data_IF_528553809171
#
_entry.id   IF_528553809171
#
_cell.length_a   1.000
_cell.length_b   1.000
_cell.length_c   1.000
_cell.angle_alpha   90.00
_cell.angle_beta   90.00
_cell.angle_gamma   90.00
#
_symmetry.space_group_name_H-M   'P 1'
#
loop_
_entity.id
_entity.type
_entity.pdbx_description
1 polymer ?
#
# COMPACT_ATOMS: atom_id res chain seq x y z
N UNK A 1 -64.10 -13.22 53.31
CA UNK A 1 -63.34 -12.51 51.84
C UNK A 1 -61.50 -12.13 52.24
N UNK A 2 -61.14 -13.30 52.74
CA UNK A 2 -60.84 -14.15 51.84
C UNK A 2 -60.66 -13.82 50.40
N UNK A 3 -59.43 -13.72 49.40
CA UNK A 3 -59.07 -15.01 48.40
C UNK A 3 -57.44 -14.44 48.42
N UNK A 4 -56.56 -15.30 49.00
CA UNK A 4 -55.90 -16.33 48.22
C UNK A 4 -54.63 -16.53 47.51
N UNK A 5 -53.52 -16.62 47.93
CA UNK A 5 -52.46 -16.90 47.96
C UNK A 5 -52.21 -17.85 46.78
N UNK A 6 -51.55 -17.37 45.59
CA UNK A 6 -51.06 -18.45 44.50
C UNK A 6 -49.95 -17.90 43.96
N UNK A 7 -48.76 -19.08 44.21
CA UNK A 7 -47.30 -19.26 43.62
C UNK A 7 -47.66 -19.76 42.51
N UNK A 8 -46.99 -18.40 41.44
CA UNK A 8 -46.28 -19.09 40.32
C UNK A 8 -44.95 -19.35 40.37
N UNK A 9 -43.99 -20.05 40.47
CA UNK A 9 -42.77 -20.18 40.40
C UNK A 9 -42.41 -20.26 38.89
N UNK A 10 -41.31 -19.43 38.17
CA UNK A 10 -41.01 -19.63 36.67
C UNK A 10 -39.79 -19.98 36.61
N UNK A 11 -39.27 -20.86 35.79
CA UNK A 11 -38.26 -21.90 36.04
C UNK A 11 -37.10 -20.76 35.35
N UNK A 12 -35.83 -20.65 35.97
CA UNK A 12 -34.95 -20.15 35.33
C UNK A 12 -34.17 -20.67 33.97
N UNK A 13 -34.66 -20.31 33.00
CA UNK A 13 -33.73 -20.75 32.03
C UNK A 13 -32.31 -20.27 31.84
N UNK A 14 -32.12 -21.25 31.59
CA UNK A 14 -30.00 -21.59 31.54
C UNK A 14 -29.76 -21.45 30.24
N UNK A 15 -29.38 -20.01 29.78
CA UNK A 15 -28.45 -19.99 28.64
C UNK A 15 -27.75 -18.99 28.76
N UNK A 16 -26.30 -19.72 28.86
CA UNK A 16 -25.04 -19.45 27.97
C UNK A 16 -23.95 -20.02 28.49
N UNK A 17 -23.40 -21.38 27.76
CA UNK A 17 -22.15 -21.34 27.68
C UNK A 17 -21.39 -21.12 26.09
N UNK A 18 -21.27 -19.72 26.53
CA UNK A 18 -20.35 -18.92 25.41
C UNK A 18 -19.57 -18.31 26.27
N UNK A 19 -17.99 -17.69 25.53
CA UNK A 19 -16.84 -16.90 26.15
C UNK A 19 -17.73 -15.75 26.50
N UNK A 20 -17.74 -15.36 27.80
CA UNK A 20 -18.19 -13.66 27.90
C UNK A 20 -17.43 -12.51 27.17
N UNK A 21 -18.02 -11.54 26.90
CA UNK A 21 -17.71 -10.77 26.26
C UNK A 21 -15.97 -9.82 26.91
N UNK A 22 -16.46 -10.06 28.03
CA UNK A 22 -15.34 -9.65 29.10
C UNK A 22 -14.13 -10.71 29.00
N UNK A 23 -14.22 -11.79 28.90
CA UNK A 23 -13.29 -12.72 28.90
C UNK A 23 -12.75 -12.83 27.39
N UNK A 24 -13.47 -12.38 26.55
CA UNK A 24 -12.76 -12.69 24.85
C UNK A 24 -11.74 -11.27 25.15
N UNK A 25 -12.28 -9.79 25.51
CA UNK A 25 -11.00 -9.21 25.52
C UNK A 25 -9.88 -8.87 26.78
N UNK A 26 -10.14 -9.99 27.54
CA UNK A 26 -9.11 -10.59 28.26
C UNK A 26 -8.04 -11.34 27.75
N UNK A 27 -8.42 -12.31 26.95
CA UNK A 27 -7.90 -13.16 25.79
C UNK A 27 -7.24 -12.93 24.83
N UNK A 28 -7.94 -11.74 24.16
CA UNK A 28 -7.00 -11.29 22.84
C UNK A 28 -6.58 -10.07 22.97
N UNK A 29 -5.85 -9.67 23.99
CA UNK A 29 -5.20 -9.05 24.73
C UNK A 29 -3.47 -9.21 24.35
N UNK A 30 -3.09 -10.66 24.46
CA UNK A 30 -2.05 -10.82 23.86
C UNK A 30 -1.69 -11.30 22.54
N UNK A 31 -1.22 -10.06 21.66
CA UNK A 31 -0.77 -10.20 20.90
C UNK A 31 0.89 -10.36 21.43
N UNK A 32 1.52 -11.37 20.97
CA UNK A 32 2.91 -11.67 20.78
C UNK A 32 3.76 -10.61 20.47
N UNK A 33 3.93 -9.66 21.01
CA UNK A 33 4.80 -8.51 20.91
C UNK A 33 6.11 -9.08 20.76
N UNK A 34 6.29 -9.89 19.89
CA UNK A 34 7.63 -9.84 19.44
C UNK A 34 8.66 -8.30 19.19
N UNK A 35 9.17 -7.95 20.30
CA UNK A 35 10.38 -6.64 20.22
C UNK A 35 10.98 -6.85 18.76
N UNK A 36 10.21 -5.17 17.83
CA UNK A 36 10.94 -5.42 16.42
C UNK A 36 12.55 -4.51 16.43
N UNK A 37 13.39 -4.84 17.38
CA UNK A 37 14.90 -4.20 17.62
C UNK A 37 15.58 -5.00 16.67
N UNK A 38 15.33 -5.70 15.54
CA UNK A 38 16.37 -5.32 14.28
C UNK A 38 15.19 -5.52 13.20
N UNK A 39 15.65 -4.46 12.24
CA UNK A 39 14.59 -4.41 10.51
C UNK A 39 14.09 -5.71 10.30
N UNK A 40 13.22 -5.82 10.12
CA UNK A 40 12.66 -7.33 9.67
C UNK A 40 12.24 -6.50 8.20
N UNK A 41 13.03 -7.73 7.71
CA UNK A 41 12.51 -7.00 6.21
C UNK A 41 11.86 -8.19 5.90
N UNK A 42 10.87 -9.05 6.42
CA UNK A 42 9.75 -9.87 6.46
C UNK A 42 8.61 -9.64 7.37
N UNK A 43 7.41 -9.75 7.42
CA UNK A 43 6.40 -9.82 8.68
C UNK A 43 5.38 -10.68 8.01
N UNK A 44 5.11 -11.87 9.00
CA UNK A 44 3.87 -12.85 8.71
C UNK A 44 2.60 -11.71 8.99
N UNK A 45 2.06 -11.60 8.09
CA UNK A 45 0.48 -10.76 7.65
C UNK A 45 -0.77 -11.89 7.02
N UNK A 46 -1.75 -12.61 8.16
CA UNK A 46 -2.79 -13.56 7.56
C UNK A 46 -2.16 -14.55 7.33
N UNK A 47 -0.99 -14.89 7.78
CA UNK A 47 -0.33 -16.20 7.57
C UNK A 47 0.58 -16.09 6.06
N UNK A 48 1.14 -14.79 5.87
CA UNK A 48 2.48 -14.84 4.46
C UNK A 48 3.19 -14.38 4.91
N UNK A 49 3.66 -14.58 4.38
CA UNK A 49 5.31 -13.59 4.56
C UNK A 49 5.29 -12.34 3.56
N UNK A 50 5.55 -11.57 3.97
CA UNK A 50 5.23 -10.09 3.30
C UNK A 50 6.25 -9.29 3.55
N UNK A 51 7.44 -9.04 2.40
CA UNK A 51 7.93 -7.93 2.24
C UNK A 51 8.02 -6.91 2.54
N UNK A 52 9.06 -6.18 3.91
CA UNK A 52 8.86 -4.59 4.53
C UNK A 52 9.79 -3.84 2.98
N UNK A 53 9.61 -2.99 2.94
CA UNK A 53 10.41 -2.09 2.16
C UNK A 53 10.30 -0.77 2.87
N UNK A 54 11.57 -0.50 3.64
CA UNK A 54 11.74 0.75 4.42
C UNK A 54 12.70 0.75 5.39
N UNK A 55 13.22 1.35 6.76
CA UNK A 55 12.48 2.61 6.48
C UNK A 55 13.33 3.86 5.68
N UNK A 56 14.47 2.89 5.20
CA UNK A 56 15.17 4.11 4.16
C UNK A 56 15.27 3.52 2.77
N UNK A 57 15.96 4.07 2.14
CA UNK A 57 16.09 3.76 0.60
C UNK A 57 16.57 2.19 0.28
N UNK A 58 15.63 1.78 -0.78
CA UNK A 58 15.82 0.43 -1.21
C UNK A 58 16.03 0.52 -2.72
N UNK A 59 16.71 -0.68 -2.88
CA UNK A 59 17.40 -0.79 -4.69
C UNK A 59 15.91 -0.64 -5.40
N UNK A 60 15.43 -0.37 -6.92
CA UNK A 60 14.70 -0.64 -7.86
C UNK A 60 15.21 -0.74 -8.98
N UNK A 61 14.65 -0.82 -9.72
CA UNK A 61 14.79 -1.44 -11.15
C UNK A 61 13.81 -0.85 -12.14
N UNK A 62 13.71 -0.10 -13.28
CA UNK A 62 13.01 0.41 -14.14
C UNK A 62 13.31 -0.02 -15.56
N UNK A 63 12.78 0.24 -16.30
CA UNK A 63 12.71 0.29 -17.58
C UNK A 63 12.00 1.50 -18.31
N UNK A 64 13.23 2.64 -18.74
CA UNK A 64 12.49 3.48 -19.17
C UNK A 64 12.50 3.92 -20.06
N UNK A 65 11.89 4.68 -20.95
CA UNK A 65 11.94 4.68 -22.75
C UNK A 65 13.06 3.71 -23.56
N UNK A 66 12.51 2.41 -23.11
CA UNK A 66 13.41 1.59 -23.60
C UNK A 66 14.84 0.82 -22.38
N UNK A 67 15.35 1.97 -21.39
CA UNK A 67 17.02 1.58 -21.32
C UNK A 67 16.53 1.27 -19.69
N UNK A 68 16.81 0.46 -19.59
CA UNK A 68 17.22 0.12 -18.18
C UNK A 68 17.88 0.62 -16.75
N UNK A 69 17.47 1.26 -16.14
CA UNK A 69 18.03 2.09 -14.89
C UNK A 69 18.09 1.31 -13.66
N UNK A 70 18.65 1.96 -12.69
CA UNK A 70 18.41 1.19 -11.31
C UNK A 70 18.54 2.62 -10.66
N UNK A 71 17.96 2.73 -9.47
CA UNK A 71 17.77 3.87 -8.37
C UNK A 71 17.58 3.03 -7.09
N UNK A 72 18.51 3.85 -5.86
CA UNK A 72 17.93 3.80 -4.69
C UNK A 72 17.05 4.43 -4.08
N UNK A 73 16.04 4.10 -3.66
CA UNK A 73 14.44 5.23 -3.49
C UNK A 73 14.13 5.15 -2.34
N UNK A 74 13.26 6.00 -1.32
CA UNK A 74 12.60 5.86 -0.34
C UNK A 74 11.53 5.20 -0.53
N UNK A 75 10.45 4.26 -0.23
CA UNK A 75 9.53 3.42 -1.05
C UNK A 75 8.02 4.42 -0.95
N UNK A 76 8.10 5.48 -0.35
CA UNK A 76 7.35 6.77 -0.30
C UNK A 76 7.43 7.59 -1.56
N UNK A 77 8.77 7.17 -2.65
CA UNK A 77 9.09 8.34 -3.57
C UNK A 77 7.75 8.13 -4.87
N UNK A 78 7.36 9.21 -5.02
CA UNK A 78 6.48 8.92 -6.75
C UNK A 78 7.10 8.47 -7.92
N UNK A 79 6.64 7.97 -8.80
CA UNK A 79 6.74 7.71 -9.91
C UNK A 79 7.53 9.41 -10.89
N UNK A 80 6.43 10.50 -10.16
CA UNK A 80 7.15 11.66 -11.07
C UNK A 80 8.44 11.90 -10.16
N UNK A 81 8.59 11.92 -8.81
CA UNK A 81 10.09 12.23 -8.17
C UNK A 81 11.34 11.35 -8.60
N UNK A 82 10.95 10.28 -9.27
CA UNK A 82 11.65 9.19 -9.35
C UNK A 82 12.30 10.00 -10.76
N UNK A 83 11.20 10.40 -11.82
CA UNK A 83 11.71 10.13 -13.28
C UNK A 83 12.26 12.01 -13.49
N UNK A 84 12.12 12.56 -12.75
CA UNK A 84 12.43 14.08 -12.17
C UNK A 84 13.35 14.39 -11.72
N UNK A 85 13.91 14.02 -10.49
CA UNK A 85 15.13 14.61 -9.34
C UNK A 85 15.89 12.89 -9.16
N UNK A 86 15.29 11.79 -9.66
CA UNK A 86 16.37 10.84 -9.68
C UNK A 86 17.17 10.42 -11.65
N UNK A 87 15.71 11.07 -12.24
CA UNK A 87 16.54 9.81 -13.69
C UNK A 87 16.48 11.26 -14.33
N UNK A 88 16.88 12.47 -14.34
CA UNK A 88 16.53 13.73 -15.01
C UNK A 88 15.48 13.84 -16.11
N UNK A 89 14.59 13.35 -15.95
CA UNK A 89 13.69 12.80 -17.10
C UNK A 89 12.45 14.13 -16.74
N UNK A 90 12.72 15.22 -17.42
CA UNK A 90 11.53 15.74 -17.27
C UNK A 90 10.59 16.58 -17.38
N UNK A 91 9.98 15.70 -18.89
CA UNK A 91 9.21 15.55 -19.76
C UNK A 91 7.56 15.78 -18.52
N UNK A 92 7.39 14.49 -18.07
CA UNK A 92 6.07 14.54 -17.30
C UNK A 92 6.39 15.53 -16.31
N UNK A 93 5.38 16.42 -15.80
CA UNK A 93 5.14 17.63 -15.06
C UNK A 93 4.71 17.78 -13.90
N UNK A 94 5.24 18.16 -12.85
CA UNK A 94 4.62 18.19 -11.27
C UNK A 94 3.56 19.74 -11.82
N UNK A 95 2.58 19.58 -11.83
CA UNK A 95 1.85 20.74 -11.68
C UNK A 95 0.76 20.50 -10.63
N UNK A 96 -0.05 19.97 -10.31
CA UNK A 96 -1.44 19.72 -9.69
C UNK A 96 -0.75 18.61 -8.33
N UNK A 97 0.11 17.92 -8.45
CA UNK A 97 0.36 16.38 -7.90
C UNK A 97 -1.04 15.78 -6.73
N UNK A 98 -1.98 15.58 -7.58
CA UNK A 98 -3.08 15.47 -6.78
C UNK A 98 -3.80 14.59 -7.99
N UNK A 99 -3.75 13.69 -9.35
CA UNK A 99 -4.24 13.19 -10.45
C UNK A 99 -5.33 13.98 -11.05
N UNK A 100 -5.21 14.99 -10.83
CA UNK A 100 -6.23 15.74 -11.69
C UNK A 100 -6.04 16.64 -13.31
N UNK A 101 -4.82 17.20 -13.21
CA UNK A 101 -5.00 17.98 -14.35
C UNK A 101 -3.94 17.20 -15.63
N UNK A 102 -3.34 15.97 -15.52
CA UNK A 102 -2.72 15.26 -16.37
C UNK A 102 -1.47 15.59 -16.72
N UNK A 103 -0.52 16.43 -16.52
CA UNK A 103 0.22 17.51 -17.00
C UNK A 103 1.32 15.99 -16.67
N UNK A 104 1.48 15.03 -15.59
CA UNK A 104 2.19 14.15 -15.35
C UNK A 104 1.86 12.74 -15.73
N UNK A 105 1.27 12.74 -16.82
CA UNK A 105 1.00 11.57 -17.92
C UNK A 105 1.54 11.16 -18.30
N UNK A 106 2.22 9.55 -18.02
CA UNK A 106 3.45 9.43 -18.97
C UNK A 106 2.93 7.46 -19.29
N UNK A 107 2.89 6.98 -19.96
CA UNK A 107 2.31 4.99 -20.33
C UNK A 107 3.46 4.47 -19.73
N UNK A 108 2.48 3.28 -18.90
CA UNK A 108 2.81 2.44 -18.01
C UNK A 108 2.42 0.96 -18.55
N UNK A 109 3.05 0.07 -18.97
CA UNK A 109 2.79 -0.89 -20.05
C UNK A 109 1.72 -0.36 -21.22
N UNK A 110 1.61 0.47 -21.87
CA UNK A 110 1.48 0.81 -22.98
C UNK A 110 -0.07 1.84 -22.68
N UNK A 111 -0.40 2.05 -21.03
CA UNK A 111 -1.58 2.58 -20.12
C UNK A 111 -1.44 3.88 -20.24
N UNK A 112 -1.79 4.70 -20.36
CA UNK A 112 -1.87 6.10 -19.65
C UNK A 112 -1.96 6.02 -18.20
N UNK A 113 -1.14 6.65 -17.47
CA UNK A 113 -1.05 6.87 -15.68
C UNK A 113 -0.64 8.37 -15.44
N UNK A 114 -0.86 8.69 -14.30
CA UNK A 114 -0.71 9.70 -13.79
C UNK A 114 0.60 9.60 -12.59
N UNK A 115 1.91 9.61 -13.10
CA UNK A 115 2.86 9.60 -12.78
C UNK A 115 2.88 10.12 -10.97
N UNK A 116 2.15 10.92 -10.66
CA UNK A 116 2.16 11.62 -9.25
C UNK A 116 1.50 10.94 -8.49
N UNK A 117 1.03 9.91 -8.55
CA UNK A 117 -0.15 8.85 -7.72
C UNK A 117 -0.29 7.87 -7.48
N UNK A 118 1.15 7.88 -8.64
CA UNK A 118 2.03 5.68 -8.42
C UNK A 118 3.16 5.94 -7.74
N UNK A 119 3.58 5.15 -6.60
CA UNK A 119 4.84 4.91 -6.09
C UNK A 119 5.35 4.29 -7.09
N UNK A 120 7.16 5.02 -7.09
CA UNK A 120 8.50 4.09 -8.02
C UNK A 120 8.19 2.78 -7.79
N UNK A 121 8.09 2.40 -6.26
CA UNK A 121 8.21 0.96 -5.93
C UNK A 121 7.17 -0.16 -6.32
N UNK A 122 6.23 0.62 -6.64
CA UNK A 122 4.97 -0.10 -7.68
C UNK A 122 5.38 0.07 -9.03
N UNK A 123 6.02 0.87 -9.91
CA UNK A 123 6.06 1.09 -11.37
C UNK A 123 7.39 -0.01 -11.38
N UNK A 124 8.38 -0.43 -10.49
CA UNK A 124 9.09 -1.08 -10.92
C UNK A 124 8.92 -2.48 -11.80
N UNK A 125 9.14 -2.70 -12.72
CA UNK A 125 9.64 -3.49 -13.53
C UNK A 125 8.55 -3.35 -15.12
N UNK A 126 7.58 -2.21 -14.53
CA UNK A 126 7.27 -2.10 -15.92
C UNK A 126 7.23 -0.99 -17.12
N UNK A 127 6.92 -1.43 -18.28
CA UNK A 127 7.52 -0.43 -18.87
C UNK A 127 7.18 1.11 -19.14
N UNK A 128 8.28 2.40 -18.63
CA UNK A 128 7.70 3.30 -18.68
C UNK A 128 8.06 4.24 -19.71
N UNK A 129 7.08 4.69 -20.55
CA UNK A 129 7.14 5.78 -22.06
C UNK A 129 6.45 7.05 -21.34
N UNK A 130 7.85 7.95 -21.70
CA UNK A 130 7.44 9.44 -21.01
C UNK A 130 7.60 10.26 -22.69
N UNK A 131 7.84 11.43 -22.51
CA UNK A 131 7.18 12.13 -23.89
C UNK A 131 8.62 12.53 -24.72
N UNK A 132 9.65 12.26 -23.64
CA UNK A 132 11.02 12.28 -24.55
C UNK A 132 11.33 10.97 -25.47
N UNK A 133 10.49 9.74 -25.33
CA UNK A 133 10.78 8.96 -26.51
C UNK A 133 10.15 8.82 -27.62
N UNK A 134 9.37 9.61 -27.59
CA UNK A 134 8.50 9.92 -28.74
C UNK A 134 8.77 10.55 -30.08
N UNK A 135 10.19 11.61 -29.90
CA UNK A 135 11.11 11.82 -30.89
C UNK A 135 12.03 10.84 -31.31
N UNK A 136 11.98 10.15 -32.53
CA UNK A 136 12.65 8.93 -33.11
C UNK A 136 13.50 9.59 -34.46
N UNK A 137 15.16 9.38 -34.34
CA UNK A 137 15.77 10.05 -35.38
C UNK A 137 15.30 11.79 -35.82
N UNK A 138 15.03 12.54 -34.67
CA UNK A 138 15.21 13.60 -35.08
C UNK A 138 14.08 13.89 -35.99
N UNK A 139 12.63 12.98 -36.01
CA UNK A 139 11.64 13.01 -36.24
C UNK A 139 10.43 12.33 -35.35
N UNK A 140 9.55 14.08 -35.22
CA UNK A 140 8.39 13.97 -34.40
C UNK A 140 7.30 12.75 -35.04
N UNK A 141 6.73 12.45 -33.74
CA UNK A 141 5.70 10.99 -33.38
C UNK A 141 4.37 11.51 -34.22
#
# INVERSE_FOLDING_TARGET
>A
MHEDDSTLNSPKDQLDSGVSRRDFLKISGISAAVPLVASSTIVLAAGKEVPVHGPGKVPMEFAINGKKQKANLEPRVTLLDALRDEFEITGPKRVCDRGECGACTVLMDNKPMYSCSMLAIEAQRKMITTVESLMQNGKLH
#
